data_IF_053785048911
#
_entry.id   IF_053785048911
#
_cell.length_a   1.000
_cell.length_b   1.000
_cell.length_c   1.000
_cell.angle_alpha   90.00
_cell.angle_beta   90.00
_cell.angle_gamma   90.00
#
_symmetry.space_group_name_H-M   'P 1'
#
loop_
_entity.id
_entity.type
_entity.pdbx_description
1 polymer ?
#
# COMPACT_ATOMS: atom_id res chain seq x y z
N UNK A 1 -34.45 -6.59 7.99
CA UNK A 1 -33.35 -6.81 8.61
C UNK A 1 -32.20 -7.50 7.83
N UNK A 2 -30.89 -6.24 7.94
CA UNK A 2 -30.22 -6.96 7.26
C UNK A 2 -29.25 -8.01 7.47
N UNK A 3 -28.76 -9.20 6.80
CA UNK A 3 -28.23 -10.05 7.31
C UNK A 3 -26.79 -9.80 7.85
N UNK A 4 -26.20 -10.24 9.28
CA UNK A 4 -25.28 -10.16 10.60
C UNK A 4 -23.98 -10.82 9.59
N UNK A 5 -24.33 -11.73 8.66
CA UNK A 5 -23.01 -12.16 7.48
C UNK A 5 -22.31 -11.85 6.38
N UNK A 6 -24.10 -10.77 5.96
CA UNK A 6 -23.80 -10.14 4.72
C UNK A 6 -22.41 -8.53 4.83
N UNK A 7 -23.15 -8.39 6.15
CA UNK A 7 -21.93 -7.20 6.63
C UNK A 7 -20.94 -7.48 7.25
N UNK A 8 -20.47 -8.83 7.49
CA UNK A 8 -18.99 -9.09 7.99
C UNK A 8 -18.25 -9.52 6.56
N UNK A 9 -19.23 -9.84 5.57
CA UNK A 9 -18.18 -10.28 4.09
C UNK A 9 -18.19 -9.14 3.44
N UNK A 10 -18.89 -7.61 3.25
CA UNK A 10 -18.55 -7.10 3.03
C UNK A 10 -17.51 -6.02 3.99
N UNK A 11 -17.32 -5.83 4.85
CA UNK A 11 -16.24 -5.68 5.63
C UNK A 11 -14.90 -6.29 5.01
N UNK A 12 -14.69 -7.33 5.23
CA UNK A 12 -13.78 -8.32 4.63
C UNK A 12 -13.55 -7.84 3.53
N UNK A 13 -14.53 -8.33 2.57
CA UNK A 13 -14.21 -7.51 0.98
C UNK A 13 -13.36 -6.30 1.21
N UNK A 14 -13.80 -5.31 1.66
CA UNK A 14 -13.09 -3.74 1.38
C UNK A 14 -12.09 -3.40 2.11
N UNK A 15 -11.96 -4.88 3.56
CA UNK A 15 -10.55 -4.69 3.91
C UNK A 15 -9.60 -5.37 2.59
N UNK A 16 -10.21 -6.67 1.96
CA UNK A 16 -8.81 -7.06 0.75
C UNK A 16 -8.30 -5.90 -0.17
N UNK A 17 -9.58 -5.50 -0.56
CA UNK A 17 -9.41 -4.51 -1.70
C UNK A 17 -8.52 -3.08 -1.07
N UNK A 18 -8.43 -3.13 -0.21
CA UNK A 18 -7.86 -1.44 0.17
C UNK A 18 -6.46 -2.47 0.46
N UNK A 19 -6.33 -3.64 1.11
CA UNK A 19 -4.78 -4.01 1.22
C UNK A 19 -3.81 -3.93 -0.31
N UNK A 20 -4.88 -4.83 -1.21
CA UNK A 20 -4.70 -4.90 -2.83
C UNK A 20 -3.99 -3.69 -3.00
N UNK A 21 -4.68 -2.45 -2.97
CA UNK A 21 -4.45 -1.42 -3.66
C UNK A 21 -2.90 -0.73 -2.94
N UNK A 22 -3.03 -1.06 -1.02
CA UNK A 22 -1.84 -0.84 -0.95
C UNK A 22 -0.15 -1.25 -1.23
N UNK A 23 -0.53 -2.74 -1.63
CA UNK A 23 0.59 -4.00 -1.98
C UNK A 23 1.28 -3.07 -3.16
N UNK A 24 -0.01 -2.88 -4.58
CA UNK A 24 0.02 -2.11 -6.05
C UNK A 24 0.80 -1.07 -5.80
N UNK A 25 0.70 -0.07 -5.02
CA UNK A 25 1.14 1.25 -4.66
C UNK A 25 2.56 0.83 -4.09
N UNK A 26 3.14 -0.10 -3.12
CA UNK A 26 4.69 -0.14 -2.84
C UNK A 26 5.61 -1.08 -4.24
N UNK A 27 4.41 -2.15 -5.00
CA UNK A 27 5.51 -2.33 -5.99
C UNK A 27 5.41 -1.08 -7.51
N UNK A 28 4.43 -0.44 -7.38
CA UNK A 28 4.77 1.11 -8.30
C UNK A 28 6.02 1.69 -8.02
N UNK A 29 6.22 1.88 -6.19
CA UNK A 29 6.95 2.66 -5.89
C UNK A 29 8.31 2.22 -5.73
N UNK A 30 8.27 0.80 -5.59
CA UNK A 30 9.70 -0.19 -5.72
C UNK A 30 10.21 0.57 -7.30
N UNK A 31 9.60 0.12 -8.16
CA UNK A 31 9.51 -0.71 -9.34
C UNK A 31 10.35 1.33 -9.96
N UNK A 32 9.51 2.27 -9.22
CA UNK A 32 9.81 3.45 -9.92
C UNK A 32 11.54 3.71 -9.15
N UNK A 33 11.49 3.64 -7.97
CA UNK A 33 13.21 3.31 -7.47
C UNK A 33 14.12 3.00 -7.88
N UNK A 34 13.79 1.59 -8.82
CA UNK A 34 14.83 1.08 -9.66
C UNK A 34 14.73 1.75 -10.94
N UNK A 35 13.63 2.21 -11.50
CA UNK A 35 13.88 3.08 -12.84
C UNK A 35 14.55 4.32 -12.64
N UNK A 36 14.36 5.32 -11.76
CA UNK A 36 15.38 6.64 -11.36
C UNK A 36 17.23 5.85 -11.33
N UNK A 37 17.48 4.74 -10.67
CA UNK A 37 18.38 4.24 -10.34
C UNK A 37 19.42 5.04 -9.96
N UNK A 38 20.64 5.74 -10.22
CA UNK A 38 21.43 6.51 -9.74
C UNK A 38 21.31 7.61 -10.49
N UNK A 39 21.04 8.67 -9.47
CA UNK A 39 20.60 10.14 -10.36
C UNK A 39 21.49 10.92 -10.41
N UNK A 40 21.21 11.48 -11.53
CA UNK A 40 22.66 12.19 -12.30
C UNK A 40 21.91 13.91 -11.73
N UNK A 41 20.68 13.91 -12.04
CA UNK A 41 20.21 15.77 -11.81
C UNK A 41 19.25 15.71 -10.37
N UNK A 42 19.00 17.11 -10.14
CA UNK A 42 18.19 17.26 -8.92
C UNK A 42 16.61 16.45 -9.02
N UNK A 43 16.31 16.80 -10.49
CA UNK A 43 14.92 16.40 -10.27
C UNK A 43 14.71 14.97 -10.03
N UNK A 44 15.69 13.91 -10.39
CA UNK A 44 15.97 12.49 -9.94
C UNK A 44 16.35 12.48 -8.52
N UNK A 45 17.04 13.24 -8.23
CA UNK A 45 17.27 13.50 -6.46
C UNK A 45 15.92 13.42 -5.83
N UNK A 46 15.33 14.49 -6.50
CA UNK A 46 14.14 14.65 -5.62
C UNK A 46 13.25 14.06 -5.71
N UNK A 47 12.88 13.48 -6.71
CA UNK A 47 11.73 11.92 -6.56
C UNK A 47 12.29 10.77 -6.52
N UNK A 48 13.42 10.38 -6.28
CA UNK A 48 13.84 9.56 -5.39
C UNK A 48 13.66 9.58 -3.98
N UNK A 49 14.09 10.71 -3.55
CA UNK A 49 13.49 11.44 -2.03
C UNK A 49 11.79 10.94 -1.71
N UNK A 50 11.05 11.30 -2.74
CA UNK A 50 10.04 11.15 -2.59
C UNK A 50 9.07 9.81 -2.67
N UNK A 51 9.67 9.21 -3.99
CA UNK A 51 9.57 7.29 -3.64
C UNK A 51 9.58 6.86 -2.68
N UNK A 52 11.13 7.68 -2.19
CA UNK A 52 11.61 6.10 -1.02
C UNK A 52 10.56 7.00 0.31
N UNK A 53 10.19 8.11 0.76
CA UNK A 53 9.15 8.57 1.35
C UNK A 53 7.99 7.74 1.23
N UNK A 54 7.17 7.49 0.27
CA UNK A 54 6.11 6.81 0.03
C UNK A 54 6.31 5.69 -0.26
N UNK A 55 7.45 4.92 -0.27
CA UNK A 55 7.62 3.37 -0.03
C UNK A 55 7.88 3.04 1.29
N UNK A 56 8.06 3.85 2.10
CA UNK A 56 8.45 3.32 3.80
C UNK A 56 6.84 4.30 4.34
N UNK A 57 6.11 4.72 4.35
CA UNK A 57 5.03 5.74 4.65
C UNK A 57 4.02 4.17 4.33
N UNK A 58 3.69 3.90 2.91
CA UNK A 58 2.84 3.04 2.34
C UNK A 58 3.34 1.79 3.33
N UNK A 59 4.26 0.74 3.50
CA UNK A 59 4.66 -0.01 4.26
C UNK A 59 4.26 0.33 5.61
N UNK A 60 4.18 0.84 5.87
CA UNK A 60 3.55 1.19 7.02
C UNK A 60 2.33 0.43 7.53
N UNK A 61 1.56 1.30 6.26
CA UNK A 61 0.05 1.05 6.55
C UNK A 61 -0.39 -0.06 5.95
N UNK A 62 0.60 -0.80 5.04
CA UNK A 62 0.46 -2.31 4.63
C UNK A 62 0.22 -3.15 5.67
N UNK A 63 1.09 -3.26 6.46
CA UNK A 63 1.74 -3.80 7.76
C UNK A 63 0.24 -3.50 8.79
N UNK A 64 -0.10 -2.20 8.66
CA UNK A 64 -1.39 -1.93 9.90
C UNK A 64 -2.76 -3.20 9.34
N UNK A 65 -2.56 -2.67 7.79
CA UNK A 65 -4.27 -3.78 6.97
C UNK A 65 -3.69 -4.64 7.08
N UNK A 66 -3.08 -5.25 7.55
CA UNK A 66 -2.46 -6.62 7.59
C UNK A 66 -3.25 -7.29 8.88
N UNK A 67 -2.83 -6.50 10.08
CA UNK A 67 -2.93 -6.48 11.40
C UNK A 67 -4.90 -6.93 10.96
N UNK A 68 -5.19 -5.62 10.85
CA UNK A 68 -6.59 -5.55 10.77
C UNK A 68 -7.28 -6.76 10.26
N UNK A 69 -6.96 -6.91 9.29
CA UNK A 69 -7.21 -7.88 8.46
C UNK A 69 -7.38 -9.37 9.23
N UNK A 70 -6.56 -9.55 9.77
CA UNK A 70 -6.70 -11.20 10.49
C UNK A 70 -7.05 -10.64 11.95
N UNK A 71 -7.35 -10.12 12.46
CA UNK A 71 -8.36 -9.45 13.08
C UNK A 71 -9.94 -9.67 12.69
N UNK A 72 -10.21 -10.12 11.79
CA UNK A 72 -11.79 -9.93 10.79
C UNK A 72 -11.57 -11.71 10.35
N UNK A 73 -10.51 -12.35 10.17
CA UNK A 73 -10.63 -13.36 9.94
C UNK A 73 -10.54 -14.96 10.73
#
# INVERSE_FOLDING_TARGET
>A
MVNPESVVNQERQRHRVRLARLEADIAYFQARLEMIGEPTSTNQIAQRKVFKLLHKFTGGKVLQAKREYSELA
#
